data_IF_169346258531
#
_entry.id   IF_169346258531
#
_cell.length_a   1.000
_cell.length_b   1.000
_cell.length_c   1.000
_cell.angle_alpha   90.00
_cell.angle_beta   90.00
_cell.angle_gamma   90.00
#
_symmetry.space_group_name_H-M   'P 1'
#
loop_
_entity.id
_entity.type
_entity.pdbx_description
1 polymer ?
#
# COMPACT_ATOMS: atom_id res chain seq x y z
N UNK A 1 -18.15 8.71 5.45
CA UNK A 1 -16.36 8.17 5.12
C UNK A 1 -15.46 9.04 6.68
N UNK A 2 -15.01 8.08 6.94
CA UNK A 2 -13.98 8.40 8.33
C UNK A 2 -12.10 8.63 7.44
N UNK A 3 -11.29 9.13 8.20
CA UNK A 3 -10.65 10.05 7.61
C UNK A 3 -8.76 9.33 8.38
N UNK A 4 -7.76 9.22 7.60
CA UNK A 4 -6.49 8.57 8.33
C UNK A 4 -6.60 9.37 9.67
N UNK A 5 -6.45 8.41 10.52
CA UNK A 5 -5.77 8.68 12.16
C UNK A 5 -4.21 8.56 12.18
N UNK A 6 -3.14 8.57 11.30
CA UNK A 6 -2.00 8.53 11.04
C UNK A 6 -1.31 7.55 12.00
N UNK A 7 -1.96 6.39 12.37
CA UNK A 7 -1.56 5.36 13.02
C UNK A 7 -0.36 4.58 13.02
N UNK A 8 0.30 4.60 11.26
CA UNK A 8 0.76 3.83 10.86
C UNK A 8 1.32 2.65 10.82
N UNK A 9 0.30 2.03 10.85
CA UNK A 9 0.08 0.45 11.18
C UNK A 9 -0.29 0.05 9.07
N UNK A 10 -0.68 0.44 8.42
CA UNK A 10 -0.74 -0.13 6.93
C UNK A 10 0.66 0.41 6.68
N UNK A 11 1.44 1.32 6.82
CA UNK A 11 3.00 1.64 6.55
C UNK A 11 3.94 0.39 7.17
N UNK A 12 3.85 0.26 8.51
CA UNK A 12 4.19 -0.37 9.08
C UNK A 12 4.22 -2.40 8.64
N UNK A 13 3.12 -2.61 8.30
CA UNK A 13 3.06 -4.06 7.68
C UNK A 13 1.81 -4.21 6.82
N UNK A 14 2.67 -3.41 5.32
CA UNK A 14 1.67 -3.64 4.26
C UNK A 14 1.70 -5.11 4.07
N UNK A 15 -0.10 -5.62 4.00
CA UNK A 15 0.29 -6.88 3.38
C UNK A 15 -0.75 -6.90 2.31
N UNK A 16 -0.05 -7.83 1.23
CA UNK A 16 -0.05 -8.05 -0.27
C UNK A 16 -0.51 -9.85 -0.37
N UNK A 17 -1.39 -10.12 -1.45
CA UNK A 17 -1.44 -11.39 -1.57
C UNK A 17 -0.05 -11.65 -2.66
N UNK A 18 0.64 -10.80 -3.44
CA UNK A 18 1.69 -10.99 -4.15
C UNK A 18 3.19 -11.10 -3.16
N UNK A 19 4.03 -12.04 -3.81
CA UNK A 19 5.39 -12.75 -3.05
C UNK A 19 6.24 -11.54 -3.17
N UNK A 20 7.59 -11.72 -2.37
CA UNK A 20 8.54 -10.99 -2.80
C UNK A 20 8.79 -10.66 -4.44
N UNK A 21 9.27 -12.44 -4.98
CA UNK A 21 9.81 -12.90 -5.77
C UNK A 21 8.78 -12.18 -7.49
N UNK A 22 7.36 -12.48 -7.24
CA UNK A 22 6.91 -12.06 -8.21
C UNK A 22 6.62 -10.85 -8.28
N UNK A 23 6.59 -9.56 -7.05
CA UNK A 23 6.71 -8.40 -7.49
C UNK A 23 7.92 -7.77 -7.64
N UNK A 24 9.48 -8.72 -7.32
CA UNK A 24 10.47 -8.11 -8.15
C UNK A 24 10.51 -8.18 -9.72
N UNK A 25 9.64 -9.44 -9.78
CA UNK A 25 9.94 -9.68 -11.90
C UNK A 25 8.80 -8.63 -12.12
N UNK A 26 7.79 -8.64 -11.66
CA UNK A 26 6.86 -7.80 -12.15
C UNK A 26 7.38 -6.47 -11.97
N UNK A 27 8.09 -5.44 -11.09
CA UNK A 27 9.03 -4.20 -11.07
C UNK A 27 10.06 -4.05 -12.09
N UNK A 28 10.80 -5.39 -12.47
CA UNK A 28 11.70 -5.91 -13.50
C UNK A 28 11.41 -5.70 -14.73
N UNK A 29 10.10 -5.99 -15.26
CA UNK A 29 9.27 -5.83 -16.24
C UNK A 29 9.02 -4.23 -16.82
N UNK A 30 8.11 -4.11 -15.93
CA UNK A 30 8.36 -3.04 -15.77
C UNK A 30 9.13 -2.15 -16.30
N UNK A 31 9.82 -1.80 -15.43
CA UNK A 31 11.33 -1.33 -15.92
C UNK A 31 11.75 -1.07 -17.26
N UNK A 32 11.42 -2.49 -17.83
CA UNK A 32 11.90 -2.48 -19.29
C UNK A 32 10.56 -2.27 -20.46
N UNK A 33 9.65 -1.66 -19.94
CA UNK A 33 8.46 -1.59 -21.18
C UNK A 33 8.35 0.02 -20.93
N UNK A 34 8.23 0.35 -22.51
CA UNK A 34 8.22 1.45 -22.61
C UNK A 34 6.50 2.37 -22.54
N UNK A 35 5.60 0.93 -22.74
CA UNK A 35 4.48 1.11 -22.91
C UNK A 35 3.51 0.91 -21.88
N UNK A 36 3.12 1.74 -20.55
CA UNK A 36 2.64 0.81 -19.70
C UNK A 36 1.39 1.81 -19.40
N UNK A 37 0.64 0.83 -19.00
CA UNK A 37 -0.68 1.33 -18.65
C UNK A 37 -1.05 2.76 -17.43
N UNK A 38 -0.85 3.69 -17.66
CA UNK A 38 -1.34 4.35 -16.50
C UNK A 38 -2.11 3.86 -14.81
N UNK A 39 -3.16 3.17 -15.33
CA UNK A 39 -4.23 2.67 -14.59
C UNK A 39 -3.84 1.55 -13.86
N UNK A 40 -2.61 0.42 -14.37
CA UNK A 40 -2.42 -0.96 -13.95
C UNK A 40 -1.23 -1.14 -13.32
N UNK A 41 -0.56 -0.07 -12.88
CA UNK A 41 1.20 -0.26 -12.52
C UNK A 41 1.18 0.74 -11.87
N UNK A 42 0.76 1.07 -11.43
CA UNK A 42 1.13 1.64 -9.40
C UNK A 42 1.44 0.34 -8.92
N UNK A 43 0.93 -0.55 -8.20
CA UNK A 43 1.05 -1.64 -7.62
C UNK A 43 2.97 -2.39 -7.20
N UNK A 44 2.98 -2.04 -9.03
CA UNK A 44 4.42 -2.60 -8.39
C UNK A 44 6.06 -1.37 -8.44
N UNK A 45 5.38 -0.53 -8.46
CA UNK A 45 6.14 0.57 -8.13
C UNK A 45 6.11 0.46 -6.64
N UNK A 46 5.62 0.02 -6.00
CA UNK A 46 6.28 -0.46 -4.51
C UNK A 46 7.07 -1.15 -4.39
N UNK A 47 7.31 -2.32 -4.91
CA UNK A 47 8.89 -3.06 -4.91
C UNK A 47 9.75 -2.52 -4.32
N UNK A 48 10.34 -1.40 -4.81
CA UNK A 48 11.24 -0.79 -4.32
C UNK A 48 11.30 0.32 -3.08
N UNK A 49 10.14 0.16 -3.07
CA UNK A 49 9.67 1.00 -1.66
C UNK A 49 9.47 -0.14 -0.16
N UNK A 50 9.03 -1.22 -0.56
CA UNK A 50 8.78 -1.90 0.75
C UNK A 50 10.13 -2.75 1.01
N UNK A 51 10.51 -3.67 2.17
CA UNK A 51 10.83 -4.16 2.86
C UNK A 51 10.29 -5.39 2.92
N UNK A 52 10.51 -6.80 2.55
CA UNK A 52 9.92 -8.27 3.14
C UNK A 52 10.51 -8.61 4.57
N UNK A 53 9.28 -8.79 5.28
CA UNK A 53 8.93 -8.87 6.89
C UNK A 53 9.24 -10.70 6.81
N UNK A 54 7.82 -11.00 6.21
CA UNK A 54 7.68 -12.37 6.54
C UNK A 54 6.60 -13.08 6.12
N UNK A 55 6.33 -14.16 5.51
CA UNK A 55 4.86 -14.35 5.09
C UNK A 55 4.02 -15.51 6.45
N UNK A 56 2.79 -15.13 6.07
CA UNK A 56 1.49 -15.96 7.07
C UNK A 56 0.56 -16.74 5.75
N UNK A 57 0.62 -17.71 5.63
CA UNK A 57 -0.32 -18.59 4.78
C UNK A 57 -1.46 -18.75 5.80
N UNK A 58 -1.93 -18.74 6.72
CA UNK A 58 -2.88 -18.13 7.47
C UNK A 58 -3.95 -17.46 7.06
N UNK A 59 -3.95 -16.40 6.43
CA UNK A 59 -3.77 -14.66 6.03
C UNK A 59 -4.51 -14.52 4.48
N UNK A 60 -5.59 -13.62 4.88
CA UNK A 60 -6.26 -13.72 2.91
C UNK A 60 -5.11 -12.77 2.05
N UNK A 61 -3.76 -11.97 2.79
CA UNK A 61 -3.00 -11.59 2.48
C UNK A 61 -1.83 -11.79 3.27
N UNK A 62 -1.15 -13.17 2.83
CA UNK A 62 -0.16 -13.83 3.55
C UNK A 62 1.49 -12.85 3.48
N UNK A 63 1.51 -12.18 2.67
CA UNK A 63 2.71 -11.24 2.81
C UNK A 63 2.83 -10.12 3.01
N UNK A 64 3.40 -10.07 3.97
CA UNK A 64 4.01 -8.63 5.14
C UNK A 64 5.24 -8.09 4.54
N UNK A 65 5.08 -6.93 4.87
CA UNK A 65 6.03 -6.05 4.32
C UNK A 65 6.34 -4.42 5.12
N UNK A 66 7.11 -3.79 5.04
CA UNK A 66 7.29 -2.63 5.75
C UNK A 66 8.06 -1.79 4.57
N UNK A 67 7.09 -0.17 4.93
CA UNK A 67 7.41 0.77 3.94
C UNK A 67 8.63 1.31 4.54
N UNK A 68 9.54 1.65 3.34
CA UNK A 68 11.18 2.18 4.00
C UNK A 68 10.92 3.65 4.04
N UNK A 69 9.99 3.98 3.39
CA UNK A 69 9.42 5.67 3.63
C UNK A 69 8.66 5.53 4.93
N UNK A 70 8.08 4.91 5.73
CA UNK A 70 7.63 5.08 7.48
C UNK A 70 9.15 5.58 7.84
N UNK A 71 8.60 6.92 8.69
CA UNK A 71 9.05 7.36 9.52
C UNK A 71 8.04 8.45 11.07
N UNK A 72 8.52 8.60 12.04
CA UNK A 72 7.94 9.54 13.02
C UNK A 72 8.44 11.11 12.85
N UNK A 73 7.24 12.06 12.91
CA UNK A 73 7.56 12.89 12.63
C UNK A 73 8.26 13.64 14.43
N UNK A 74 8.32 14.86 14.38
CA UNK A 74 9.15 15.26 15.66
C UNK A 74 8.40 15.31 16.45
N UNK A 75 6.59 15.16 16.73
CA UNK A 75 5.89 15.40 17.44
C UNK A 75 5.51 14.18 18.12
N UNK A 76 6.39 12.49 17.02
CA UNK A 76 6.43 10.93 17.78
C UNK A 76 5.30 10.24 16.92
N UNK A 77 4.76 10.96 15.87
CA UNK A 77 3.33 10.83 15.51
C UNK A 77 4.08 10.04 13.98
N UNK A 78 3.11 8.83 13.16
CA UNK A 78 3.91 8.46 12.37
C UNK A 78 3.71 9.17 11.00
N UNK A 79 4.44 9.20 10.26
CA UNK A 79 5.03 9.97 9.15
C UNK A 79 5.51 9.19 7.36
N UNK A 80 5.66 9.77 6.53
CA UNK A 80 5.66 9.54 5.25
C UNK A 80 6.87 10.39 4.72
N UNK A 81 8.05 9.86 4.90
CA UNK A 81 9.54 10.57 4.31
C UNK A 81 9.63 11.39 2.80
N UNK A 82 8.20 10.83 1.94
CA UNK A 82 8.12 11.40 0.76
C UNK A 82 6.53 11.86 0.35
N UNK A 83 6.10 12.22 2.00
CA UNK A 83 4.60 12.07 1.41
C UNK A 83 4.35 13.04 0.26
N UNK A 84 4.99 14.25 0.12
CA UNK A 84 4.41 15.12 -1.26
C UNK A 84 4.60 14.56 -2.63
N UNK A 85 5.25 13.51 -2.79
CA UNK A 85 5.49 13.26 -3.96
C UNK A 85 5.40 11.27 -3.91
N UNK A 86 4.64 10.89 -3.11
CA UNK A 86 4.36 9.83 -3.24
C UNK A 86 3.59 9.23 -4.17
N UNK A 87 3.41 7.86 -4.67
CA UNK A 87 2.32 7.32 -5.51
C UNK A 87 1.07 7.71 -5.45
N UNK A 88 0.58 7.53 -6.75
CA UNK A 88 -1.32 7.79 -6.78
C UNK A 88 -2.04 7.16 -5.92
N UNK A 89 -1.76 5.70 -5.54
CA UNK A 89 -2.37 4.58 -4.89
C UNK A 89 -1.86 4.65 -3.82
N UNK A 90 -0.51 5.31 -3.03
CA UNK A 90 -0.32 5.94 -1.95
C UNK A 90 -1.22 6.80 -1.26
N UNK A 91 -1.93 7.88 -2.26
CA UNK A 91 -2.62 9.24 -1.76
C UNK A 91 -4.08 8.67 -1.86
N UNK A 92 -4.58 7.70 -2.48
CA UNK A 92 -6.18 7.32 -3.46
C UNK A 92 -6.27 5.90 -1.85
N UNK A 93 -5.44 5.56 -0.85
CA UNK A 93 -5.68 4.51 -0.11
C UNK A 93 -6.50 4.80 1.22
N UNK A 94 -7.40 3.87 0.95
CA UNK A 94 -7.69 3.04 1.07
C UNK A 94 -9.14 2.86 -0.24
N UNK A 95 -9.17 3.77 -0.78
CA UNK A 95 -10.60 3.92 -1.85
C UNK A 95 -10.11 3.83 -2.96
N UNK A 96 -8.85 3.59 -3.63
CA UNK A 96 -8.72 3.74 -4.62
C UNK A 96 -9.39 3.95 -6.28
N UNK A 97 -9.64 5.70 -6.04
CA UNK A 97 -10.49 6.03 -7.11
C UNK A 97 -9.98 5.47 -8.67
N UNK A 98 -11.01 5.35 -9.08
CA UNK A 98 -10.63 4.87 -10.72
C UNK A 98 -10.45 3.84 -10.52
N UNK A 99 -10.41 2.59 -10.20
CA UNK A 99 -10.11 1.58 -10.33
C UNK A 99 -11.29 0.50 -10.22
N UNK A 100 -11.74 0.45 -11.42
CA UNK A 100 -13.05 -0.34 -12.02
C UNK A 100 -13.46 -1.70 -11.46
N UNK A 101 -12.44 -2.47 -11.27
CA UNK A 101 -12.34 -3.26 -10.87
C UNK A 101 -11.97 -4.05 -9.21
N UNK A 102 -12.12 -2.89 -8.33
CA UNK A 102 -12.01 -3.35 -7.01
C UNK A 102 -13.29 -3.06 -6.73
N UNK A 103 -14.45 -3.79 -6.35
CA UNK A 103 -15.71 -3.70 -5.87
C UNK A 103 -15.73 -2.73 -4.52
N UNK A 104 -16.78 -1.79 -5.08
CA UNK A 104 -17.33 -0.58 -4.66
C UNK A 104 -17.64 -0.85 -3.29
N UNK A 105 -18.06 -2.21 -3.24
CA UNK A 105 -19.11 -2.30 -1.45
C UNK A 105 -17.75 -2.93 -0.66
N UNK A 106 -16.48 -3.18 -0.54
CA UNK A 106 -15.23 -3.67 0.03
C UNK A 106 -14.55 -2.92 0.34
N UNK A 107 -14.62 -1.14 0.35
CA UNK A 107 -13.68 -0.56 0.47
C UNK A 107 -13.23 -0.15 1.78
N UNK A 108 -13.55 -1.29 2.24
CA UNK A 108 -13.02 -0.98 4.20
C UNK A 108 -11.66 -1.09 3.97
N UNK A 109 -10.64 -0.37 4.94
CA UNK A 109 -9.21 -1.36 5.22
C UNK A 109 -9.14 -2.66 6.06
N UNK A 110 -8.23 -3.56 5.50
CA UNK A 110 -8.31 -4.53 6.43
C UNK A 110 -7.50 -4.47 7.82
N UNK A 111 -6.88 -3.33 8.13
CA UNK A 111 -6.27 -3.18 8.73
C UNK A 111 -7.47 -2.94 10.44
N UNK A 112 -7.34 -3.32 11.43
CA UNK A 112 -8.20 -3.00 12.79
C UNK A 112 -7.71 -1.58 13.15
N UNK A 113 -8.91 -0.90 13.57
CA UNK A 113 -8.50 0.04 14.36
C UNK A 113 -8.62 1.64 12.84
N UNK A 114 -8.69 1.19 11.92
CA UNK A 114 -8.27 1.88 10.62
C UNK A 114 -9.61 2.90 10.63
N UNK A 115 -8.67 4.25 10.83
CA UNK A 115 -9.71 5.53 10.82
C UNK A 115 -11.12 5.62 9.44
N UNK A 116 -10.18 5.04 8.10
CA UNK A 116 -11.04 5.16 6.98
C UNK A 116 -12.50 4.14 7.20
N UNK A 117 -12.50 3.24 8.46
CA UNK A 117 -13.23 2.45 8.46
C UNK A 117 -14.22 3.00 9.43
N UNK A 118 -13.78 4.34 10.08
CA UNK A 118 -14.98 4.55 10.89
C UNK A 118 -16.15 5.56 10.58
N UNK A 119 -17.44 5.26 11.13
CA UNK A 119 -18.68 5.78 10.03
C UNK A 119 -18.26 7.74 10.62
N UNK A 120 -18.23 8.17 9.22
CA UNK A 120 -17.93 9.74 9.23
C UNK A 120 -19.33 10.62 9.76
#
# INVERSE_FOLDING_TARGET
MGDCKRCGTCCRDVRLAESPELLEKAYGYWKKTKQIDPNFSEIYLIYPMLTFLFENQSEDLPYHYACKHYTIDKEGLPACSIHPVRPRMCKDFPYYEDVSHLQKEENLSPYEGCGYNDPG
#
